data_IF_579516261034
#
_entry.id   IF_579516261034
#
_cell.length_a   1.000
_cell.length_b   1.000
_cell.length_c   1.000
_cell.angle_alpha   90.00
_cell.angle_beta   90.00
_cell.angle_gamma   90.00
#
_symmetry.space_group_name_H-M   'P 1'
#
loop_
_entity.id
_entity.type
_entity.pdbx_description
1 polymer ?
#
# COMPACT_ATOMS: atom_id res chain seq x y z
N UNK A 1 18.97 11.97 5.48
CA UNK A 1 17.93 12.74 4.28
C UNK A 1 17.34 11.58 4.47
N UNK A 2 15.86 11.85 3.55
CA UNK A 2 14.45 11.31 3.53
C UNK A 2 14.11 11.09 2.41
N UNK A 3 13.26 10.48 2.11
CA UNK A 3 11.86 10.06 0.77
C UNK A 3 11.51 9.66 0.89
N UNK A 4 10.18 9.80 0.44
CA UNK A 4 8.71 9.32 0.61
C UNK A 4 8.11 8.64 -0.56
N UNK A 5 7.97 7.04 -0.51
CA UNK A 5 7.12 6.41 -1.41
C UNK A 5 5.91 6.26 -1.04
N UNK A 6 5.05 6.32 -2.46
CA UNK A 6 3.66 6.01 -1.93
C UNK A 6 3.12 5.23 -2.52
N UNK A 7 2.17 4.28 -2.32
CA UNK A 7 1.38 3.33 -3.64
C UNK A 7 0.57 3.78 -4.31
N UNK A 8 0.54 4.41 -5.95
CA UNK A 8 -0.51 4.88 -6.26
C UNK A 8 -1.38 3.82 -7.27
N UNK A 9 -0.84 3.12 -7.40
CA UNK A 9 -1.37 1.86 -8.17
C UNK A 9 -1.44 0.50 -7.46
N UNK A 10 -2.83 -0.38 -7.25
CA UNK A 10 -2.52 -1.61 -6.07
C UNK A 10 -2.29 -2.69 -7.52
N UNK A 11 -1.93 -3.74 -7.53
CA UNK A 11 -1.73 -5.12 -8.01
C UNK A 11 -2.87 -5.41 -8.27
N UNK A 12 -2.96 -6.15 -9.10
CA UNK A 12 -4.09 -6.88 -9.73
C UNK A 12 -4.84 -8.08 -8.55
N UNK A 13 -3.78 -8.62 -7.68
CA UNK A 13 -3.81 -9.73 -6.80
C UNK A 13 -2.90 -9.03 -5.93
N UNK A 14 -3.25 -9.57 -4.56
CA UNK A 14 -2.67 -9.90 -3.46
C UNK A 14 -2.53 -11.09 -2.93
N UNK A 15 -0.46 -11.10 -2.46
CA UNK A 15 -0.29 -12.27 -2.03
C UNK A 15 0.52 -12.55 -0.64
N UNK A 16 0.53 -13.11 0.55
CA UNK A 16 1.36 -13.06 1.99
C UNK A 16 2.73 -13.11 1.30
N UNK A 17 3.18 -12.89 1.72
CA UNK A 17 4.62 -12.20 1.31
C UNK A 17 5.17 -11.36 0.01
N UNK A 18 4.52 -10.84 -0.25
CA UNK A 18 4.35 -10.12 -1.44
C UNK A 18 5.24 -8.93 -1.26
N UNK A 19 5.10 -8.11 -0.02
CA UNK A 19 6.57 -7.13 0.29
C UNK A 19 7.96 -7.66 0.64
N UNK A 20 7.80 -9.01 0.67
CA UNK A 20 8.89 -9.28 1.75
C UNK A 20 10.09 -8.82 1.05
N UNK A 21 10.50 -8.58 -0.33
CA UNK A 21 11.39 -8.22 -1.08
C UNK A 21 11.78 -6.74 -0.74
N UNK A 22 11.07 -5.92 -0.20
CA UNK A 22 11.39 -4.38 0.46
C UNK A 22 12.03 -4.62 1.92
N UNK A 23 11.41 -5.88 3.01
CA UNK A 23 12.61 -6.01 3.40
C UNK A 23 13.59 -6.54 3.81
N UNK A 24 14.06 -7.27 2.50
CA UNK A 24 15.54 -7.60 2.00
C UNK A 24 16.22 -6.71 1.74
N UNK A 25 16.07 -5.41 1.39
CA UNK A 25 16.77 -4.22 0.92
C UNK A 25 17.81 -4.19 1.07
N UNK A 26 18.76 -3.71 0.89
CA UNK A 26 20.08 -3.11 1.43
C UNK A 26 19.87 -1.36 1.90
N UNK A 27 19.14 -1.18 2.67
CA UNK A 27 18.65 0.12 2.74
C UNK A 27 17.72 0.22 4.24
N UNK A 28 17.92 1.59 4.91
CA UNK A 28 17.42 1.77 5.97
C UNK A 28 15.89 2.21 5.51
N UNK A 29 14.65 1.23 5.70
CA UNK A 29 13.34 1.67 5.17
C UNK A 29 12.32 1.94 6.62
N UNK A 30 11.38 2.16 6.34
CA UNK A 30 9.94 2.66 7.10
C UNK A 30 9.13 2.34 6.67
N UNK A 31 8.63 1.13 6.55
CA UNK A 31 7.45 0.72 5.78
C UNK A 31 5.95 0.93 6.86
N UNK A 32 5.25 2.07 6.38
CA UNK A 32 3.74 1.65 7.11
C UNK A 32 2.89 1.77 6.51
N UNK A 33 1.66 0.70 6.78
CA UNK A 33 0.79 0.39 6.23
C UNK A 33 -0.57 0.96 7.43
N UNK A 34 -1.91 1.40 6.88
CA UNK A 34 -3.06 1.53 7.68
C UNK A 34 -4.18 1.15 7.22
N UNK A 35 -5.41 0.52 7.70
CA UNK A 35 -6.72 0.21 6.97
C UNK A 35 -7.61 0.15 8.40
N UNK A 36 -8.42 1.47 7.67
CA UNK A 36 -9.28 2.02 8.17
C UNK A 36 -10.57 1.72 7.45
N UNK A 37 -11.51 0.95 8.31
CA UNK A 37 -13.26 0.11 7.98
C UNK A 37 -13.98 0.97 7.73
N UNK A 38 -14.29 1.23 6.56
CA UNK A 38 -15.50 1.94 5.51
C UNK A 38 -16.84 1.49 6.31
N UNK A 39 -18.22 2.46 6.29
CA UNK A 39 -19.53 1.88 6.44
C UNK A 39 -19.92 1.22 4.93
N UNK A 40 -20.29 -0.11 5.28
CA UNK A 40 -21.03 -1.18 4.57
C UNK A 40 -21.65 -0.27 3.57
N UNK A 41 -22.60 0.70 3.86
CA UNK A 41 -23.37 1.13 2.78
C UNK A 41 -22.46 2.25 1.97
N UNK A 42 -21.92 2.88 2.93
CA UNK A 42 -20.82 4.12 1.95
C UNK A 42 -19.89 2.87 1.19
N UNK A 43 -19.46 2.19 1.41
CA UNK A 43 -18.56 1.06 0.28
C UNK A 43 -18.84 0.55 -0.57
N UNK A 44 -20.56 0.32 -0.09
CA UNK A 44 -20.93 -0.21 -1.43
C UNK A 44 -21.65 0.63 -2.92
N UNK A 45 -21.54 2.14 -1.96
CA UNK A 45 -21.39 2.96 -2.80
C UNK A 45 -20.51 3.30 -3.44
N UNK A 46 -19.76 3.28 -3.21
CA UNK A 46 -17.88 3.45 -3.71
C UNK A 46 -17.38 2.30 -4.87
N UNK A 47 -17.76 0.94 -4.65
CA UNK A 47 -17.81 0.18 -5.17
C UNK A 47 -18.52 -0.04 -6.32
N UNK A 48 -19.98 0.56 -6.25
CA UNK A 48 -20.91 0.68 -7.62
C UNK A 48 -20.15 1.60 -7.98
N UNK A 49 -19.92 3.02 -8.31
CA UNK A 49 -18.82 4.20 -8.71
C UNK A 49 -18.40 3.77 -9.45
N UNK A 50 -17.21 2.75 -9.03
CA UNK A 50 -15.91 2.05 -9.41
C UNK A 50 -16.48 1.11 -10.37
N UNK A 51 -17.77 0.15 -10.53
CA UNK A 51 -18.16 -0.51 -11.49
C UNK A 51 -19.06 0.15 -12.61
N UNK A 52 -19.66 1.20 -12.35
CA UNK A 52 -20.44 2.11 -13.54
C UNK A 52 -18.93 2.94 -14.69
N UNK A 53 -17.75 3.28 -13.47
CA UNK A 53 -16.69 3.64 -14.29
C UNK A 53 -15.87 2.63 -15.13
N UNK A 54 -15.92 0.97 -14.88
CA UNK A 54 -15.37 0.17 -15.66
C UNK A 54 -15.80 -0.50 -16.29
N UNK A 55 -17.01 0.09 -16.51
CA UNK A 55 -18.32 -0.45 -17.67
C UNK A 55 -17.79 0.54 -18.34
N UNK A 56 -18.27 1.39 -18.48
CA UNK A 56 -17.40 2.41 -19.49
C UNK A 56 -15.84 3.19 -19.49
N UNK A 57 -15.51 2.15 -19.14
CA UNK A 57 -13.99 2.20 -19.89
C UNK A 57 -13.53 1.39 -21.17
N UNK A 58 -12.46 0.96 -21.36
CA UNK A 58 -11.71 -0.05 -22.09
C UNK A 58 -11.72 -1.42 -21.26
N UNK A 59 -12.23 -1.29 -20.17
CA UNK A 59 -12.06 -2.49 -19.40
C UNK A 59 -13.61 -3.35 -19.16
N UNK A 60 -14.64 -2.75 -19.64
CA UNK A 60 -16.04 -3.35 -20.07
C UNK A 60 -15.44 -4.66 -20.09
N UNK A 61 -16.65 -5.31 -19.82
CA UNK A 61 -16.60 -7.07 -20.13
C UNK A 61 -15.90 -7.56 -19.78
N UNK A 62 -14.69 -7.49 -19.37
CA UNK A 62 -13.05 -7.95 -19.01
C UNK A 62 -12.94 -8.27 -17.34
N UNK A 63 -12.00 -9.32 -16.71
CA UNK A 63 -11.86 -9.46 -15.66
C UNK A 63 -11.65 -8.59 -14.63
N UNK A 64 -11.98 -7.37 -14.78
CA UNK A 64 -12.37 -6.37 -13.98
C UNK A 64 -13.24 -5.79 -13.76
N UNK A 65 -14.15 -5.92 -14.44
CA UNK A 65 -15.57 -5.43 -14.12
C UNK A 65 -16.36 -6.89 -13.07
N UNK A 66 -15.74 -8.07 -13.33
CA UNK A 66 -16.24 -9.29 -12.33
C UNK A 66 -15.91 -9.62 -11.37
N UNK A 67 -14.05 -8.73 -11.23
CA UNK A 67 -13.51 -8.74 -9.87
C UNK A 67 -14.34 -7.11 -9.03
N UNK A 68 -15.12 -5.92 -9.61
CA UNK A 68 -15.75 -5.69 -8.92
C UNK A 68 -17.19 -6.27 -8.82
N UNK A 69 -18.20 -6.63 -9.75
CA UNK A 69 -19.21 -8.01 -9.13
C UNK A 69 -19.04 -8.77 -7.98
N UNK A 70 -17.59 -9.49 -8.00
CA UNK A 70 -17.12 -10.49 -7.18
C UNK A 70 -17.05 -9.86 -5.92
N UNK A 71 -16.58 -8.62 -5.96
CA UNK A 71 -16.79 -7.94 -4.42
C UNK A 71 -17.31 -7.29 -3.83
N UNK A 72 -18.19 -6.86 -4.80
CA UNK A 72 -19.66 -6.27 -4.13
C UNK A 72 -20.71 -8.01 -3.57
N UNK A 73 -20.50 -8.57 -4.40
CA UNK A 73 -21.66 -9.63 -3.65
C UNK A 73 -20.43 -10.30 -2.29
N UNK A 74 -19.44 -10.45 -1.82
CA UNK A 74 -18.62 -10.78 -0.71
C UNK A 74 -18.88 -9.92 0.33
N UNK A 75 -19.03 -8.38 -0.10
CA UNK A 75 -19.16 -7.49 0.99
C UNK A 75 -21.02 -7.78 1.13
N UNK A 76 -21.69 -7.80 0.10
CA UNK A 76 -23.13 -8.34 0.84
C UNK A 76 -23.88 -9.56 1.37
N UNK A 77 -23.08 -10.63 1.42
CA UNK A 77 -22.77 -11.41 1.84
C UNK A 77 -22.14 -11.16 3.63
N UNK A 78 -20.86 -10.59 3.68
CA UNK A 78 -19.98 -9.89 4.96
C UNK A 78 -19.37 -11.12 4.59
N UNK A 79 -18.57 -11.73 3.79
CA UNK A 79 -17.71 -12.23 3.53
C UNK A 79 -15.97 -11.93 4.34
N UNK A 80 -16.30 -10.38 3.15
CA UNK A 80 -15.47 -9.59 3.69
C UNK A 80 -15.65 -7.98 3.97
N UNK A 81 -15.25 -7.20 4.61
CA UNK A 81 -15.52 -5.51 5.00
C UNK A 81 -14.11 -5.24 4.33
N UNK A 82 -14.70 -3.69 3.53
CA UNK A 82 -13.65 -3.14 2.80
C UNK A 82 -13.48 -1.82 3.75
N UNK A 83 -12.29 -1.45 3.34
CA UNK A 83 -11.56 -0.21 4.21
C UNK A 83 -10.80 0.49 3.32
N UNK A 84 -10.46 1.58 3.93
CA UNK A 84 -9.22 2.72 3.17
C UNK A 84 -8.17 2.07 3.58
N UNK A 85 -7.16 1.61 2.66
CA UNK A 85 -5.58 1.33 3.08
C UNK A 85 -4.44 2.72 2.01
N UNK A 86 -3.85 2.16 3.31
CA UNK A 86 -2.63 3.18 2.95
C UNK A 86 -1.38 2.46 3.19
N UNK A 87 -0.56 2.55 2.33
CA UNK A 87 1.04 2.18 2.33
C UNK A 87 1.79 3.27 1.50
N UNK A 88 2.98 3.36 2.61
CA UNK A 88 4.07 4.60 2.60
C UNK A 88 5.68 3.76 2.98
N UNK A 89 6.12 4.09 2.20
CA UNK A 89 7.70 3.69 2.65
C UNK A 89 8.74 5.10 2.77
N UNK A 90 9.29 5.03 4.16
CA UNK A 90 9.77 6.36 4.14
C UNK A 90 11.44 5.55 3.87
N UNK A 91 12.07 5.96 2.97
CA UNK A 91 13.76 5.57 2.82
C UNK A 91 14.68 6.76 3.54
N UNK A 92 15.77 6.46 3.88
CA UNK A 92 16.22 7.10 4.43
C UNK A 92 18.25 7.13 4.19
N UNK A 93 18.66 7.76 4.20
CA UNK A 93 20.54 7.74 3.73
C UNK A 93 20.96 8.64 4.36
N UNK A 94 22.14 8.89 4.03
CA UNK A 94 23.05 9.64 4.06
C UNK A 94 23.85 10.53 3.39
N UNK A 95 23.47 10.05 1.84
CA UNK A 95 24.19 11.18 0.80
C UNK A 95 23.10 11.17 -0.34
N UNK A 96 22.87 12.14 -1.08
CA UNK A 96 22.47 11.70 -2.10
C UNK A 96 21.86 10.86 -3.08
N UNK A 97 23.10 10.81 -3.78
CA UNK A 97 23.38 9.34 -4.38
C UNK A 97 22.79 7.95 -3.75
N UNK A 98 23.05 7.89 -2.64
CA UNK A 98 22.95 6.71 -1.49
C UNK A 98 20.85 6.87 -1.69
N UNK A 99 20.58 7.54 -1.62
CA UNK A 99 18.84 8.43 -1.78
C UNK A 99 18.26 7.73 -2.35
N UNK A 100 19.28 8.17 -4.12
CA UNK A 100 18.36 7.75 -5.27
C UNK A 100 18.38 6.67 -5.35
N UNK A 101 19.47 5.55 -5.40
CA UNK A 101 19.97 4.52 -5.56
C UNK A 101 18.65 3.92 -4.35
N UNK A 102 18.56 3.95 -3.12
CA UNK A 102 17.70 3.46 -2.41
C UNK A 102 16.11 3.40 -2.88
N UNK A 103 15.97 4.75 -3.23
CA UNK A 103 14.49 4.81 -3.82
C UNK A 103 14.49 4.39 -5.46
N UNK A 104 15.29 3.90 -5.89
CA UNK A 104 15.69 3.34 -7.40
C UNK A 104 15.02 1.72 -6.87
N UNK A 105 15.90 1.23 -6.16
CA UNK A 105 15.76 -0.29 -5.75
C UNK A 105 14.06 -0.51 -4.97
N UNK A 106 13.57 0.27 -4.53
CA UNK A 106 12.71 0.40 -3.69
C UNK A 106 11.39 0.24 -4.49
N UNK A 107 11.37 1.45 -5.30
CA UNK A 107 10.34 1.20 -6.58
C UNK A 107 10.62 0.52 -7.53
N UNK A 108 11.28 -0.20 -7.77
CA UNK A 108 11.69 -1.46 -8.70
C UNK A 108 11.18 -2.91 -8.26
N UNK A 109 11.27 -2.96 -7.10
CA UNK A 109 10.70 -3.91 -5.84
C UNK A 109 9.30 -3.93 -5.96
N UNK A 110 8.47 -2.93 -5.86
CA UNK A 110 7.23 -2.55 -5.67
C UNK A 110 6.91 -2.81 -7.22
N UNK A 111 7.43 -1.97 -8.36
CA UNK A 111 7.08 -2.66 -9.69
C UNK A 111 7.01 -3.91 -9.95
N UNK A 112 7.58 -4.74 -9.18
CA UNK A 112 7.59 -6.37 -9.39
C UNK A 112 6.43 -7.21 -8.99
N UNK A 113 5.90 -6.10 -7.95
CA UNK A 113 4.85 -6.69 -7.42
C UNK A 113 2.86 -6.30 -8.17
N UNK A 114 4.03 -5.23 -8.89
CA UNK A 114 2.38 -5.22 -10.25
C UNK A 114 2.02 -3.67 -9.08
N UNK A 115 2.51 -3.00 -8.21
CA UNK A 115 2.51 -2.03 -7.52
C UNK A 115 3.10 -0.68 -8.42
N UNK A 116 2.44 0.26 -8.92
CA UNK A 116 2.76 1.38 -9.09
C UNK A 116 3.11 2.61 -8.01
N UNK A 117 4.56 2.72 -7.65
CA UNK A 117 5.03 3.33 -6.72
C UNK A 117 4.90 4.98 -7.58
N UNK A 118 5.01 6.04 -6.25
CA UNK A 118 5.27 7.11 -6.43
C UNK A 118 5.93 7.92 -6.06
N UNK A 119 7.14 8.40 -6.31
CA UNK A 119 8.24 9.27 -5.00
C UNK A 119 7.72 10.77 -5.15
N UNK A 120 6.61 11.04 -3.72
CA UNK A 120 6.48 12.17 -3.08
C UNK A 120 7.31 13.25 -2.91
N UNK A 121 6.78 14.70 -3.89
CA UNK A 121 7.38 15.35 -3.96
C UNK A 121 6.68 16.63 -2.98
N UNK A 122 4.89 16.93 -3.31
CA UNK A 122 4.26 17.85 -2.83
C UNK A 122 3.96 16.96 -1.42
N UNK A 123 3.15 15.18 -1.70
CA UNK A 123 2.62 15.27 -0.53
C UNK A 123 4.03 15.02 0.83
N UNK A 124 4.87 14.79 0.47
CA UNK A 124 6.08 14.58 0.98
C UNK A 124 5.86 14.58 2.76
N UNK A 125 5.16 16.13 3.15
CA UNK A 125 5.19 15.93 4.57
C UNK A 125 4.12 15.02 5.21
N UNK A 126 2.52 15.06 4.13
CA UNK A 126 1.72 14.42 4.93
C UNK A 126 1.63 13.12 4.84
N UNK A 127 2.52 12.44 3.76
CA UNK A 127 3.04 11.32 3.36
C UNK A 127 3.80 10.95 4.83
N UNK A 128 4.30 11.12 5.22
CA UNK A 128 5.44 11.62 6.50
C UNK A 128 4.74 11.55 7.78
N UNK A 129 3.91 12.77 7.83
CA UNK A 129 2.68 12.55 9.23
C UNK A 129 1.76 11.28 8.95
N UNK A 130 1.36 10.76 8.10
CA UNK A 130 0.61 9.87 7.99
C UNK A 130 1.10 8.35 8.11
N UNK A 131 2.23 8.23 8.62
CA UNK A 131 2.61 7.34 8.71
C UNK A 131 2.87 7.08 10.38
N UNK A 132 2.30 8.04 11.47
CA UNK A 132 1.73 7.79 12.59
C UNK A 132 0.22 7.58 12.98
N UNK A 133 -0.01 6.72 13.78
CA UNK A 133 -1.19 6.24 14.08
C UNK A 133 -2.18 7.11 14.23
N UNK A 134 -3.19 6.69 13.43
CA UNK A 134 -4.54 7.81 13.91
C UNK A 134 -4.49 9.14 12.85
N UNK A 135 -3.69 9.42 12.13
CA UNK A 135 -3.13 10.62 11.62
C UNK A 135 -3.65 10.06 9.95
N UNK A 136 -4.99 10.21 9.93
CA UNK A 136 -5.36 9.20 8.62
C UNK A 136 -5.67 10.61 7.66
N UNK A 137 -6.04 11.40 8.44
CA UNK A 137 -6.31 13.32 7.27
C UNK A 137 -5.12 13.40 6.76
N UNK A 138 -3.57 13.20 7.05
CA UNK A 138 -2.79 13.15 6.13
C UNK A 138 -2.39 12.75 4.99
N UNK A 139 -3.15 11.33 5.14
CA UNK A 139 -3.22 10.23 3.80
C UNK A 139 -3.43 11.00 2.51
N UNK A 140 -2.67 10.98 1.92
CA UNK A 140 -2.79 11.85 0.64
C UNK A 140 -3.43 10.51 -0.67
N UNK A 141 -2.89 9.11 -0.57
CA UNK A 141 -2.81 7.84 -1.23
C UNK A 141 -3.95 7.36 -0.47
N UNK A 142 -4.72 6.81 -0.94
CA UNK A 142 -6.09 5.54 0.03
C UNK A 142 -6.28 5.26 -0.99
N UNK A 143 -6.68 4.06 -0.95
CA UNK A 143 -7.72 3.21 -2.06
C UNK A 143 -8.60 2.48 -1.23
N UNK A 144 -9.59 2.30 -1.39
CA UNK A 144 -10.40 1.00 -0.85
C UNK A 144 -10.70 -0.54 -1.41
N UNK A 145 -9.97 -1.07 -0.58
CA UNK A 145 -9.41 -2.44 -0.41
C UNK A 145 -10.48 -3.50 0.39
N UNK A 146 -10.57 -4.83 0.38
CA UNK A 146 -11.45 -5.54 1.02
C UNK A 146 -10.25 -5.75 1.67
N UNK A 147 -10.56 -6.18 2.91
CA UNK A 147 -10.02 -6.93 4.28
C UNK A 147 -8.51 -8.32 3.59
N UNK A 148 -9.65 -8.99 2.54
CA UNK A 148 -8.64 -10.26 2.18
C UNK A 148 -7.97 -9.88 1.41
N UNK A 149 -7.75 -8.27 0.46
CA UNK A 149 -6.54 -8.09 -0.40
C UNK A 149 -5.50 -7.37 0.52
N UNK A 150 -6.05 -6.88 1.80
CA UNK A 150 -5.01 -6.41 3.32
C UNK A 150 -4.71 -7.02 4.14
N UNK A 151 -4.62 -8.10 4.38
CA UNK A 151 -4.51 -9.39 4.71
C UNK A 151 -3.58 -10.00 3.65
N UNK A 152 -3.36 -10.05 2.92
CA UNK A 152 -2.46 -10.43 1.71
C UNK A 152 -1.21 -9.66 1.56
N UNK A 153 -1.41 -7.73 1.77
CA UNK A 153 -0.45 -7.39 1.87
C UNK A 153 0.43 -7.17 3.01
N UNK A 154 -0.40 -7.15 4.58
CA UNK A 154 -0.05 -6.94 5.70
C UNK A 154 0.53 -8.61 5.96
N UNK A 155 1.36 -9.26 5.59
CA UNK A 155 1.65 -10.76 6.25
C UNK A 155 2.34 -10.76 7.56
N UNK A 156 2.64 -10.00 7.91
CA UNK A 156 3.19 -10.00 9.21
C UNK A 156 4.99 -10.24 9.51
N UNK A 157 4.99 -10.27 8.02
CA UNK A 157 6.61 -10.87 7.86
C UNK A 157 7.67 -9.85 8.18
N UNK A 158 8.51 -10.59 9.05
CA UNK A 158 9.49 -9.48 9.90
C UNK A 158 11.14 -10.55 9.91
N UNK A 159 11.85 -9.79 9.22
CA UNK A 159 13.46 -10.92 9.48
C UNK A 159 14.47 -10.45 10.42
N UNK A 160 14.43 -11.20 11.29
CA UNK A 160 15.30 -10.91 12.30
C UNK A 160 16.58 -10.60 12.10
N UNK A 161 17.34 -9.05 11.67
CA UNK A 161 18.50 -8.99 11.26
C UNK A 161 18.05 -7.46 11.87
N UNK A 162 18.69 -7.75 13.39
CA UNK A 162 18.97 -6.73 14.27
C UNK A 162 20.67 -6.52 14.24
N UNK A 163 21.40 -6.12 14.54
CA UNK A 163 22.58 -5.56 14.69
C UNK A 163 22.83 -6.02 15.92
N UNK A 164 23.71 -7.74 15.83
CA UNK A 164 24.19 -8.50 17.15
C UNK A 164 25.70 -7.76 17.71
N UNK A 165 25.94 -6.58 17.37
CA UNK A 165 27.06 -5.98 17.84
C UNK A 165 26.42 -4.50 18.16
N UNK A 166 27.18 -3.37 18.76
CA UNK A 166 26.72 -2.05 19.32
C UNK A 166 25.27 -1.81 19.32
N UNK A 167 24.25 -2.58 20.33
CA UNK A 167 23.11 -2.17 20.68
C UNK A 167 23.10 -0.59 21.12
N UNK A 168 21.93 -0.29 20.87
CA UNK A 168 21.81 1.41 21.46
C UNK A 168 21.24 1.37 22.78
N UNK A 169 20.86 0.56 23.81
CA UNK A 169 20.55 -0.24 24.68
C UNK A 169 21.06 -1.25 25.05
N UNK A 170 22.01 -1.20 26.08
CA UNK A 170 22.88 -2.27 27.08
C UNK A 170 22.44 -2.21 27.91
#
# INVERSE_FOLDING_TARGET
>A
MAAMISMKEYPPYTTPGGLDGLLRLPHEIIITQSFALEDRVAAMGQIRKIGRQVVGSDEGGTSVEQSVHDGMDKLAQGEVVFGDHHLTVCVVARSVPELNKAISDVQSEMSRLAIIPVRERLNMEPAFWAQLPGNFSYIARKALISSMNFAGLFSGHNFPSGQKDRLHWK
#
